data_IF_813790224764
#
_entry.id   IF_813790224764
#
_cell.length_a   1.000
_cell.length_b   1.000
_cell.length_c   1.000
_cell.angle_alpha   90.00
_cell.angle_beta   90.00
_cell.angle_gamma   90.00
#
_symmetry.space_group_name_H-M   'P 1'
#
loop_
_entity.id
_entity.type
_entity.pdbx_description
1 polymer ?
#
# COMPACT_ATOMS: atom_id res chain seq x y z
N UNK A 1 -1.80 -9.88 -16.94
CA UNK A 1 -2.96 -11.07 -16.52
C UNK A 1 -3.98 -10.46 -15.66
N UNK A 2 -4.67 -11.42 -14.68
CA UNK A 2 -5.69 -10.35 -14.07
C UNK A 2 -5.10 -9.44 -13.31
N UNK A 3 -5.23 -8.15 -13.00
CA UNK A 3 -5.17 -7.15 -12.69
C UNK A 3 -5.62 -7.00 -11.17
N UNK A 4 -5.37 -7.69 -9.78
CA UNK A 4 -5.77 -7.41 -8.58
C UNK A 4 -5.45 -5.78 -7.88
N UNK A 5 -6.59 -5.32 -7.04
CA UNK A 5 -6.33 -3.91 -6.69
C UNK A 5 -6.01 -4.52 -4.75
N UNK A 6 -5.71 -3.96 -4.37
CA UNK A 6 -5.18 -3.26 -2.79
C UNK A 6 -5.20 -2.02 -2.44
N UNK A 7 -5.81 -1.25 -1.64
CA UNK A 7 -5.89 0.08 -1.25
C UNK A 7 -5.72 0.36 0.22
N UNK A 8 -4.98 -0.15 0.72
CA UNK A 8 -4.35 0.46 1.89
C UNK A 8 -4.86 1.92 2.58
N UNK A 9 -5.55 2.07 3.53
CA UNK A 9 -5.46 3.46 4.33
C UNK A 9 -4.90 3.36 5.31
N UNK A 10 -4.35 4.67 5.39
CA UNK A 10 -3.37 4.82 6.29
C UNK A 10 -4.15 6.57 7.30
N UNK A 11 -4.57 6.61 8.33
CA UNK A 11 -5.22 7.86 8.92
C UNK A 11 -4.37 8.81 9.87
N UNK A 12 -4.67 10.24 10.12
CA UNK A 12 -3.73 11.06 10.82
C UNK A 12 -4.56 12.08 11.56
N UNK A 13 -3.98 12.58 12.57
CA UNK A 13 -4.69 13.28 13.40
C UNK A 13 -4.78 15.03 13.03
N UNK A 14 -3.61 15.26 12.36
CA UNK A 14 -3.48 16.85 11.40
C UNK A 14 -3.58 16.24 9.61
N UNK A 15 -3.87 17.43 9.01
CA UNK A 15 -3.68 16.92 7.58
C UNK A 15 -2.42 17.25 7.28
N UNK A 16 -1.97 18.19 7.79
CA UNK A 16 -0.36 18.24 7.59
C UNK A 16 0.79 16.83 8.03
N UNK A 17 0.26 15.68 8.51
CA UNK A 17 0.76 14.84 9.30
C UNK A 17 0.36 13.86 7.66
N UNK A 18 -0.85 14.60 7.63
CA UNK A 18 -1.12 12.94 6.01
C UNK A 18 -0.34 13.49 5.17
N UNK A 19 -0.18 14.56 4.56
CA UNK A 19 0.69 15.42 3.75
C UNK A 19 2.10 14.94 3.86
N UNK A 20 2.58 15.11 4.91
CA UNK A 20 4.47 14.62 5.44
C UNK A 20 4.02 13.23 4.43
N UNK A 21 3.48 11.89 4.80
CA UNK A 21 3.48 10.65 4.77
C UNK A 21 3.15 10.35 3.19
N UNK A 22 2.20 11.65 2.68
CA UNK A 22 1.48 11.16 1.24
C UNK A 22 2.93 11.44 0.58
N UNK A 23 4.02 12.30 0.99
CA UNK A 23 5.55 12.62 0.37
C UNK A 23 6.06 11.32 0.75
N UNK A 24 5.85 11.03 1.52
CA UNK A 24 6.64 9.92 1.47
C UNK A 24 6.42 8.79 1.55
N UNK A 25 5.25 8.16 0.78
CA UNK A 25 4.80 7.15 -0.01
C UNK A 25 5.22 7.29 -1.63
N UNK A 26 5.53 8.63 -2.25
CA UNK A 26 5.64 9.34 -3.78
C UNK A 26 7.55 8.94 -3.37
N UNK A 27 7.89 8.88 -2.74
CA UNK A 27 9.62 8.45 -2.91
C UNK A 27 9.83 7.33 -3.40
N UNK A 28 10.98 7.50 -4.08
CA UNK A 28 10.81 6.18 -5.13
C UNK A 28 11.47 5.25 -4.37
N UNK A 29 12.61 5.70 -3.48
CA UNK A 29 12.88 4.07 -2.63
C UNK A 29 12.14 3.31 -1.83
N UNK A 30 11.40 4.21 -1.36
CA UNK A 30 10.03 3.51 -0.73
C UNK A 30 8.93 2.99 -1.50
N UNK A 31 8.67 3.71 -2.59
CA UNK A 31 7.97 2.25 -3.63
C UNK A 31 8.76 1.36 -4.05
N UNK A 32 10.14 1.43 -4.60
CA UNK A 32 11.51 0.50 -4.90
C UNK A 32 11.10 -1.00 -3.14
N UNK A 33 11.24 -0.24 -2.19
CA UNK A 33 11.34 -0.86 -0.99
C UNK A 33 9.94 -1.73 -1.45
N UNK A 34 8.57 -1.53 -0.52
CA UNK A 34 7.41 -2.05 -1.21
C UNK A 34 7.06 -2.92 -1.99
N UNK A 35 7.97 -2.78 -3.09
CA UNK A 35 7.75 -3.47 -4.67
C UNK A 35 8.96 -4.94 -4.51
N UNK A 36 9.80 -4.72 -3.76
CA UNK A 36 11.23 -5.94 -3.56
C UNK A 36 10.36 -6.73 -2.20
N UNK A 37 10.08 -6.12 -1.32
CA UNK A 37 9.17 -6.75 -0.45
C UNK A 37 7.97 -7.47 -0.90
N UNK A 38 7.57 -6.78 -1.63
CA UNK A 38 5.92 -7.95 -1.99
C UNK A 38 6.18 -8.97 -2.83
N UNK A 39 7.46 -8.73 -4.11
CA UNK A 39 7.97 -9.64 -5.16
C UNK A 39 8.40 -10.79 -4.77
N UNK A 40 9.34 -10.30 -2.85
CA UNK A 40 10.56 -10.94 -2.81
C UNK A 40 9.58 -12.50 -1.87
N UNK A 41 8.00 -12.06 -1.44
CA UNK A 41 7.59 -12.79 -0.57
C UNK A 41 6.49 -13.54 -0.80
N UNK A 42 5.83 -13.40 -2.14
CA UNK A 42 5.05 -13.97 -2.30
C UNK A 42 5.07 -14.70 -4.19
N UNK A 43 5.26 -15.65 -4.03
CA UNK A 43 5.22 -16.60 -5.48
C UNK A 43 4.23 -16.20 -6.36
N UNK A 44 4.51 -16.20 -7.79
CA UNK A 44 3.65 -15.74 -8.64
C UNK A 44 3.04 -14.37 -8.07
N UNK A 45 3.54 -13.21 -7.54
CA UNK A 45 2.89 -11.88 -7.42
C UNK A 45 3.98 -11.12 -7.76
N UNK A 46 3.57 -9.96 -9.16
CA UNK A 46 4.25 -9.34 -8.89
C UNK A 46 3.17 -7.74 -8.91
N UNK A 47 4.07 -6.41 -8.55
CA UNK A 47 3.81 -5.20 -8.29
C UNK A 47 3.77 -4.74 -9.29
N UNK A 48 2.59 -4.57 -9.92
CA UNK A 48 2.99 -3.43 -11.42
C UNK A 48 2.30 -2.15 -11.24
N UNK A 49 2.23 -1.38 -10.34
CA UNK A 49 2.47 -0.28 -10.20
C UNK A 49 1.77 0.09 -8.55
N UNK A 50 2.63 0.99 -8.12
CA UNK A 50 1.86 2.14 -6.74
C UNK A 50 1.62 3.00 -6.83
N UNK A 51 0.16 3.86 -6.10
CA UNK A 51 -0.21 4.86 -6.36
C UNK A 51 -0.71 5.05 -4.93
N UNK A 52 -0.34 6.40 -4.70
CA UNK A 52 -0.80 7.34 -3.57
C UNK A 52 -1.93 8.29 -3.92
N UNK A 53 -2.88 8.34 -2.83
CA UNK A 53 -3.86 9.42 -2.93
C UNK A 53 -3.97 9.71 -1.57
N UNK A 54 -4.13 11.41 -1.30
CA UNK A 54 -4.11 11.55 -0.20
C UNK A 54 -5.89 12.30 -0.14
N UNK A 55 -6.42 12.47 0.82
CA UNK A 55 -8.06 12.91 0.64
C UNK A 55 -7.90 13.50 2.56
N UNK A 56 -8.08 14.41 2.47
CA UNK A 56 -7.83 15.32 3.77
C UNK A 56 -6.33 14.76 4.98
N UNK A 57 -7.10 13.84 5.76
CA UNK A 57 -6.11 13.35 7.02
C UNK A 57 -6.34 12.07 6.71
N UNK A 58 -6.25 11.47 5.69
CA UNK A 58 -6.59 10.08 4.98
C UNK A 58 -5.27 10.19 3.34
N UNK A 59 -4.44 8.68 3.77
CA UNK A 59 -3.86 8.59 2.66
C UNK A 59 -4.11 6.78 2.45
N UNK A 60 -4.26 6.89 1.35
CA UNK A 60 -4.40 5.86 0.65
C UNK A 60 -3.42 5.27 -0.56
N UNK A 61 -2.95 4.01 -0.40
CA UNK A 61 -1.85 3.34 -1.29
C UNK A 61 -2.73 2.40 -2.39
N UNK A 62 -3.10 2.75 -3.35
CA UNK A 62 -3.21 1.26 -4.40
C UNK A 62 -1.95 0.74 -4.99
N UNK A 63 -1.90 -0.36 -4.50
CA UNK A 63 -1.36 -1.95 -4.63
C UNK A 63 -1.94 -2.29 -6.37
N UNK A 64 -1.38 -2.53 -7.11
CA UNK A 64 -1.58 -2.95 -8.49
C UNK A 64 -0.54 -4.31 -8.68
N UNK A 65 -1.39 -5.53 -8.39
CA UNK A 65 -0.48 -6.63 -8.67
C UNK A 65 -1.18 -7.91 -9.78
N UNK A 66 -0.28 -8.05 -10.32
CA UNK A 66 -0.76 -9.10 -10.93
C UNK A 66 -0.70 -10.60 -10.64
N UNK A 67 -1.55 -11.44 -10.24
CA UNK A 67 -1.37 -13.06 -9.73
C UNK A 67 -2.17 -13.84 -10.67
N UNK A 68 -1.17 -14.02 -12.07
CA UNK A 68 -1.71 -14.64 -13.05
C UNK A 68 -2.70 -16.13 -13.05
N UNK A 69 -3.25 -17.08 -12.60
CA UNK A 69 -4.20 -17.85 -12.65
C UNK A 69 -5.30 -18.09 -11.41
N UNK A 70 -4.60 -17.15 -10.63
CA UNK A 70 -4.69 -17.53 -9.24
C UNK A 70 -6.08 -16.52 -9.12
N UNK A 71 -7.26 -16.98 -8.06
CA UNK A 71 -8.06 -16.17 -7.96
C UNK A 71 -7.62 -14.76 -7.11
N UNK A 72 -6.75 -14.83 -6.48
CA UNK A 72 -6.14 -13.34 -6.21
C UNK A 72 -5.99 -13.06 -4.93
N UNK A 73 -7.32 -12.83 -4.69
CA UNK A 73 -8.37 -11.82 -3.32
C UNK A 73 -7.36 -12.22 -2.02
N UNK A 74 -6.94 -13.51 -1.00
CA UNK A 74 -5.96 -13.59 -0.27
C UNK A 74 -4.45 -13.55 -0.72
N UNK A 75 -4.29 -13.70 -1.60
CA UNK A 75 -2.68 -12.85 -1.58
C UNK A 75 -2.63 -11.36 -1.88
N UNK A 76 -3.71 -10.82 -2.11
CA UNK A 76 -3.86 -9.26 -2.52
C UNK A 76 -3.79 -8.44 -1.08
N UNK A 77 -4.35 -9.40 -0.56
CA UNK A 77 -4.91 -8.91 0.84
C UNK A 77 -3.49 -9.27 2.34
N UNK A 78 -3.23 -10.50 1.65
CA UNK A 78 -1.51 -10.40 2.42
C UNK A 78 -0.57 -9.47 2.24
N UNK A 79 -0.31 -9.19 0.48
CA UNK A 79 0.59 -7.90 0.44
C UNK A 79 0.07 -6.83 0.80
N UNK A 80 -1.11 -6.63 0.92
CA UNK A 80 -1.65 -5.12 1.83
C UNK A 80 -1.36 -5.09 3.18
N UNK A 81 -1.47 -6.08 3.91
CA UNK A 81 -0.81 -6.42 5.40
C UNK A 81 0.60 -6.11 5.39
N UNK A 82 1.51 -6.68 4.90
CA UNK A 82 2.88 -6.60 4.31
C UNK A 82 3.58 -5.37 4.32
N UNK A 83 2.73 -4.45 3.04
CA UNK A 83 2.78 -3.07 2.90
C UNK A 83 2.59 -2.33 3.65
N UNK A 84 1.46 -2.28 4.83
CA UNK A 84 1.04 -1.49 6.37
C UNK A 84 2.20 -1.78 7.03
N UNK A 85 2.51 -2.79 7.24
CA UNK A 85 3.42 -3.36 8.45
C UNK A 85 5.07 -2.50 8.09
N UNK A 86 5.64 -2.95 6.51
CA UNK A 86 6.89 -2.10 6.26
C UNK A 86 6.77 -0.28 6.19
N UNK A 87 5.72 -0.36 5.71
CA UNK A 87 5.34 1.29 5.61
C UNK A 87 5.03 1.75 6.81
N UNK A 88 4.54 1.19 8.11
CA UNK A 88 5.28 1.64 9.71
C UNK A 88 6.34 1.34 10.11
N UNK A 89 7.28 0.52 10.14
CA UNK A 89 8.54 0.45 9.99
C UNK A 89 9.52 1.73 9.60
N UNK A 90 9.27 2.11 7.99
CA UNK A 90 10.42 2.97 6.87
C UNK A 90 9.83 4.34 7.47
N UNK A 91 8.35 4.42 7.94
CA UNK A 91 8.43 6.14 8.13
C UNK A 91 8.72 6.56 9.36
N UNK A 92 9.07 5.40 10.52
CA UNK A 92 9.42 5.87 11.71
C UNK A 92 8.64 6.93 12.49
N UNK A 93 7.13 7.80 11.86
CA UNK A 93 6.60 8.33 13.13
C UNK A 93 5.37 7.82 12.95
N UNK A 94 4.55 8.37 13.84
CA UNK A 94 2.74 7.58 14.34
C UNK A 94 2.07 7.42 13.32
N UNK A 95 1.37 6.56 13.00
CA UNK A 95 0.65 6.12 12.12
C UNK A 95 -1.10 5.79 12.98
N UNK A 96 -2.11 7.24 13.20
CA UNK A 96 -3.02 6.89 13.75
C UNK A 96 -3.88 5.84 13.64
N UNK A 97 -4.20 5.20 12.55
CA UNK A 97 -5.21 4.17 12.24
C UNK A 97 -4.80 3.86 10.67
N UNK A 98 -4.66 2.58 10.53
CA UNK A 98 -4.21 1.89 9.41
C UNK A 98 -5.30 0.57 9.29
N UNK A 99 -6.06 0.78 7.63
CA UNK A 99 -7.06 -0.23 7.51
C UNK A 99 -6.54 -1.19 6.28
N UNK A 100 -6.71 -2.21 6.05
CA UNK A 100 -6.02 -3.23 4.49
C UNK A 100 -6.90 -2.39 3.65
N UNK A 101 -7.84 -2.56 3.79
CA UNK A 101 -9.10 -1.90 2.84
C UNK A 101 -10.21 -1.52 3.42
N UNK A 102 -10.22 0.08 2.91
CA UNK A 102 -11.07 1.28 2.94
C UNK A 102 -12.38 1.75 1.96
N UNK A 103 -12.39 0.62 1.08
CA UNK A 103 -13.47 0.75 0.23
C UNK A 103 -12.84 1.57 -0.86
N UNK A 104 -12.16 2.10 -1.49
CA UNK A 104 -11.42 2.73 -3.09
C UNK A 104 -11.31 1.23 -3.91
N UNK A 105 -12.10 0.60 -4.27
CA UNK A 105 -11.64 -0.97 -4.84
C UNK A 105 -12.07 -0.51 -6.84
N UNK A 106 -12.43 0.66 -6.62
CA UNK A 106 -12.76 1.32 -8.04
C UNK A 106 -12.00 1.38 -9.17
#
# INVERSE_FOLDING_TARGET
GRRMLRAPVFGFPRIADATDFYRFLLDEEVQRKIKERIDGSIDHCTVNGLRAHQTDRKVHLQIAVDTEDAAGQNMVTYAGAMTIDLVKELYGKPIYYSYIEGGFNS
#
